data_IF_241226072345
#
_entry.id   IF_241226072345
#
_cell.length_a   1.000
_cell.length_b   1.000
_cell.length_c   1.000
_cell.angle_alpha   90.00
_cell.angle_beta   90.00
_cell.angle_gamma   90.00
#
_symmetry.space_group_name_H-M   'P 1'
#
loop_
_entity.id
_entity.type
_entity.pdbx_description
1 polymer ?
#
# COMPACT_ATOMS: atom_id res chain seq x y z
N UNK A 1 -29.82 1.64 8.32
CA UNK A 1 -28.70 2.30 9.02
C UNK A 1 -28.54 3.76 8.48
N UNK A 2 -28.58 4.71 9.07
CA UNK A 2 -27.76 6.26 8.36
C UNK A 2 -26.43 5.86 7.95
N UNK A 3 -25.78 6.60 7.02
CA UNK A 3 -24.56 6.14 6.85
C UNK A 3 -23.80 7.10 7.05
N UNK A 4 -24.33 8.30 8.13
CA UNK A 4 -23.25 9.41 9.11
C UNK A 4 -22.34 8.32 9.61
N UNK A 5 -21.48 8.05 8.92
CA UNK A 5 -19.81 7.99 9.94
C UNK A 5 -19.97 9.01 10.37
N UNK A 6 -19.60 9.18 12.15
CA UNK A 6 -19.36 9.98 12.99
C UNK A 6 -17.72 10.23 13.20
N UNK A 7 -17.35 10.46 12.16
CA UNK A 7 -15.61 10.91 12.15
C UNK A 7 -15.34 12.46 13.40
N UNK A 8 -14.83 12.00 13.97
CA UNK A 8 -14.20 13.05 15.32
C UNK A 8 -12.94 13.39 15.13
N UNK A 9 -12.88 15.04 14.95
CA UNK A 9 -11.32 15.18 15.16
C UNK A 9 -11.46 15.80 16.41
N UNK A 10 -11.13 15.29 17.55
CA UNK A 10 -11.24 15.89 18.89
C UNK A 10 -10.03 16.11 19.67
N UNK A 11 -8.74 15.18 19.36
CA UNK A 11 -7.84 15.83 19.93
C UNK A 11 -5.98 15.96 19.05
N UNK A 12 -6.09 15.82 17.38
CA UNK A 12 -5.94 15.83 16.56
C UNK A 12 -5.22 17.61 16.56
N UNK A 13 -6.19 18.19 16.37
CA UNK A 13 -5.96 19.85 16.45
C UNK A 13 -5.37 20.22 18.04
N UNK A 14 -5.23 19.69 19.02
CA UNK A 14 -4.31 20.37 20.16
C UNK A 14 -2.69 19.98 19.85
N UNK A 15 -3.00 18.89 18.97
CA UNK A 15 -0.70 18.19 18.70
C UNK A 15 -1.02 19.46 17.27
N UNK A 16 0.25 19.61 17.69
CA UNK A 16 1.12 21.26 16.62
C UNK A 16 2.33 20.43 16.15
N UNK A 17 2.03 19.68 15.25
CA UNK A 17 2.58 18.97 14.13
C UNK A 17 3.50 19.70 13.74
N UNK A 18 3.66 20.93 13.30
CA UNK A 18 4.89 22.23 12.82
C UNK A 18 5.59 22.11 14.08
N UNK A 19 5.37 22.02 15.06
CA UNK A 19 6.65 22.15 16.46
C UNK A 19 7.32 20.73 16.29
N UNK A 20 6.31 19.36 16.15
CA UNK A 20 6.73 18.61 16.25
C UNK A 20 7.89 17.59 15.13
N UNK A 21 7.29 18.06 14.02
CA UNK A 21 7.75 18.21 12.69
C UNK A 21 8.17 16.25 12.40
N UNK A 22 7.13 15.90 12.53
CA UNK A 22 6.37 14.61 12.39
C UNK A 22 6.53 14.20 10.92
N UNK A 23 7.32 12.99 10.83
CA UNK A 23 8.02 12.57 9.65
C UNK A 23 7.83 10.90 9.52
N UNK A 24 6.89 9.89 8.93
CA UNK A 24 6.17 9.05 8.55
C UNK A 24 6.92 7.88 7.07
N UNK A 25 7.08 7.16 7.40
CA UNK A 25 7.53 6.83 6.21
C UNK A 25 6.83 5.04 5.59
N UNK A 26 5.38 5.44 4.53
CA UNK A 26 4.54 4.36 4.42
C UNK A 26 5.23 3.71 3.03
N UNK A 27 5.08 2.46 3.39
CA UNK A 27 5.21 1.89 1.87
C UNK A 27 4.90 0.89 1.33
N UNK A 28 4.05 0.31 -0.18
CA UNK A 28 2.93 -0.32 -0.60
C UNK A 28 3.74 -1.76 -1.15
N UNK A 29 3.04 -2.72 -1.34
CA UNK A 29 2.90 -3.83 -2.06
C UNK A 29 4.23 -4.91 -1.48
N UNK A 30 4.86 -4.89 -0.49
CA UNK A 30 5.40 -6.03 0.23
C UNK A 30 4.73 -7.27 0.09
N UNK A 31 5.77 -8.25 -0.26
CA UNK A 31 5.59 -9.51 0.14
C UNK A 31 4.32 -10.18 -1.22
N UNK A 32 4.19 -8.96 -1.86
CA UNK A 32 3.50 -9.65 -3.53
C UNK A 32 4.34 -9.36 -4.58
N UNK A 33 3.59 -11.20 -5.21
CA UNK A 33 4.18 -11.45 -6.27
C UNK A 33 3.63 -10.76 -7.59
N UNK A 34 3.87 -9.13 -8.11
CA UNK A 34 3.23 -8.38 -8.65
C UNK A 34 3.37 -8.61 -10.53
N UNK A 35 4.30 -7.81 -10.85
CA UNK A 35 4.07 -8.35 -12.17
C UNK A 35 4.89 -8.96 -13.12
N UNK A 36 6.45 -8.75 -12.73
CA UNK A 36 6.52 -10.18 -13.26
C UNK A 36 7.95 -10.47 -12.85
N UNK A 37 8.11 -12.53 -12.86
CA UNK A 37 8.99 -12.75 -11.90
C UNK A 37 10.22 -12.59 -12.23
N UNK A 38 10.86 -12.48 -13.59
CA UNK A 38 11.95 -12.18 -14.32
C UNK A 38 12.04 -11.25 -15.74
N UNK A 39 13.20 -10.77 -16.18
CA UNK A 39 13.55 -10.37 -17.16
C UNK A 39 12.51 -11.16 -18.56
N UNK A 40 12.83 -12.45 -18.44
CA UNK A 40 12.58 -13.39 -19.54
C UNK A 40 10.62 -13.15 -19.47
N UNK A 41 9.98 -13.20 -19.04
CA UNK A 41 8.96 -12.96 -18.38
C UNK A 41 8.08 -11.18 -19.06
N UNK A 42 8.59 -10.27 -18.53
CA UNK A 42 9.13 -9.12 -18.57
C UNK A 42 8.88 -9.05 -20.25
N UNK A 43 10.08 -9.19 -20.86
CA UNK A 43 10.44 -9.06 -22.61
C UNK A 43 9.19 -9.69 -23.17
N UNK A 44 8.54 -10.95 -23.07
CA UNK A 44 7.71 -11.77 -23.54
C UNK A 44 6.47 -10.46 -23.54
N UNK A 45 5.82 -10.14 -22.25
CA UNK A 45 5.08 -9.82 -22.23
C UNK A 45 4.86 -7.93 -21.84
N UNK A 46 6.03 -7.23 -22.68
CA UNK A 46 5.50 -5.81 -22.67
C UNK A 46 4.82 -5.40 -23.47
N UNK A 47 4.33 -5.82 -24.59
CA UNK A 47 3.36 -5.16 -25.23
C UNK A 47 2.12 -5.45 -24.88
N UNK A 48 2.05 -6.85 -24.11
CA UNK A 48 0.26 -7.01 -23.03
C UNK A 48 -0.29 -5.81 -22.24
N UNK A 49 1.55 -5.31 -21.54
CA UNK A 49 1.30 -4.37 -20.52
C UNK A 49 1.19 -3.58 -20.81
N UNK A 50 1.55 -2.71 -21.88
CA UNK A 50 1.33 -1.36 -22.87
C UNK A 50 0.04 -1.03 -23.33
N UNK A 51 -0.50 -2.29 -23.70
CA UNK A 51 -1.71 -2.33 -24.30
C UNK A 51 -2.68 -1.55 -23.51
N UNK A 52 -2.38 -1.58 -21.46
CA UNK A 52 -3.27 -1.24 -20.24
C UNK A 52 -2.86 -0.38 -19.67
N UNK A 53 -1.12 -0.29 -19.58
CA UNK A 53 -0.61 0.89 -18.81
C UNK A 53 0.13 2.09 -19.60
N UNK A 54 0.31 2.01 -20.74
CA UNK A 54 1.09 2.66 -22.07
C UNK A 54 2.64 2.85 -21.61
N UNK A 55 2.96 3.88 -21.42
CA UNK A 55 4.61 3.58 -21.53
C UNK A 55 4.48 3.75 -19.92
N UNK A 56 4.25 3.79 -18.71
CA UNK A 56 4.11 3.38 -17.43
C UNK A 56 4.77 1.87 -17.74
N UNK A 57 4.58 1.30 -18.69
CA UNK A 57 4.57 -0.59 -18.70
C UNK A 57 5.95 -0.66 -18.64
N UNK A 58 6.81 0.08 -19.16
CA UNK A 58 8.20 -0.50 -19.59
C UNK A 58 9.20 -0.45 -18.13
N UNK A 59 8.75 0.24 -16.69
CA UNK A 59 8.99 0.47 -15.88
C UNK A 59 7.90 -0.70 -15.03
N UNK A 60 6.85 -0.61 -15.25
CA UNK A 60 6.02 -1.21 -13.60
C UNK A 60 6.31 -2.78 -14.63
N UNK A 61 6.26 -3.38 -15.46
CA UNK A 61 6.45 -4.94 -15.55
C UNK A 61 7.70 -5.59 -15.03
N UNK A 62 8.70 -4.42 -15.00
CA UNK A 62 10.24 -4.89 -14.43
C UNK A 62 10.10 -4.60 -12.71
N UNK A 63 9.20 -4.32 -11.85
CA UNK A 63 8.71 -4.45 -10.20
C UNK A 63 8.29 -5.37 -10.61
N UNK A 64 9.06 -6.20 -9.32
CA UNK A 64 9.15 -7.39 -8.87
C UNK A 64 9.42 -7.85 -7.05
N UNK A 65 9.04 -9.17 -6.36
CA UNK A 65 9.37 -9.50 -5.27
C UNK A 65 10.43 -8.76 -4.68
N UNK A 66 10.55 -8.55 -3.67
CA UNK A 66 11.90 -8.09 -2.98
C UNK A 66 12.78 -9.41 -2.71
N UNK A 67 14.05 -9.27 -2.71
CA UNK A 67 15.37 -10.15 -1.98
C UNK A 67 15.53 -10.05 -1.07
N UNK A 68 16.29 -10.95 -0.20
CA UNK A 68 17.19 -10.25 0.86
C UNK A 68 17.86 -9.06 0.55
N UNK A 69 18.92 -9.03 -0.63
CA UNK A 69 19.55 -7.80 -0.63
C UNK A 69 19.23 -6.56 -0.52
N UNK A 70 17.88 -7.17 -1.25
CA UNK A 70 16.70 -5.83 -1.60
C UNK A 70 16.71 -4.71 -0.37
N UNK A 71 16.27 -5.87 0.57
CA UNK A 71 16.25 -5.31 2.13
C UNK A 71 17.38 -4.79 2.98
N UNK A 72 18.40 -5.19 2.79
CA UNK A 72 19.59 -5.26 3.30
C UNK A 72 20.09 -3.94 2.99
N UNK A 73 20.07 -3.07 1.63
CA UNK A 73 20.42 -2.31 0.97
C UNK A 73 19.76 -1.22 1.78
N UNK A 74 18.21 -1.29 1.72
CA UNK A 74 17.33 -0.45 2.32
C UNK A 74 17.78 -0.29 3.64
N UNK A 75 17.46 -1.00 4.27
CA UNK A 75 18.12 -1.01 5.75
C UNK A 75 19.35 -0.35 6.31
N UNK A 76 20.64 -0.48 5.35
CA UNK A 76 21.68 0.16 5.29
C UNK A 76 21.24 1.50 5.68
N UNK A 77 20.64 1.76 4.77
CA UNK A 77 19.90 3.30 4.40
C UNK A 77 19.56 3.95 5.36
N UNK A 78 18.44 3.24 6.00
CA UNK A 78 17.50 4.00 6.88
C UNK A 78 18.31 3.82 8.30
N UNK A 79 19.15 3.17 8.53
CA UNK A 79 20.15 3.37 9.67
C UNK A 79 21.27 3.84 9.59
N UNK A 80 21.46 4.58 9.06
CA UNK A 80 22.46 5.73 8.78
C UNK A 80 22.04 6.85 9.47
N UNK A 81 20.81 7.18 9.54
CA UNK A 81 20.31 8.34 9.89
C UNK A 81 19.28 8.16 11.28
N UNK A 82 19.46 9.22 12.02
CA UNK A 82 18.30 8.96 13.13
C UNK A 82 18.15 10.69 13.42
N UNK A 83 17.05 10.87 13.80
CA UNK A 83 16.07 11.72 14.56
C UNK A 83 16.52 12.77 16.19
N UNK A 84 16.43 13.95 16.50
CA UNK A 84 15.87 14.09 17.60
C UNK A 84 16.67 13.18 18.81
N UNK A 85 15.38 12.68 18.82
CA UNK A 85 15.00 11.07 19.55
C UNK A 85 16.62 10.08 20.04
N UNK A 86 17.49 10.01 18.72
CA UNK A 86 18.26 8.55 18.28
C UNK A 86 17.20 7.85 18.01
N UNK A 87 16.50 7.78 17.01
CA UNK A 87 15.46 7.11 16.68
C UNK A 87 15.91 7.16 15.13
N UNK A 88 15.91 6.44 14.39
CA UNK A 88 15.72 6.04 12.69
C UNK A 88 14.72 5.80 12.28
N UNK A 89 14.99 6.22 11.28
CA UNK A 89 13.52 6.10 9.88
C UNK A 89 12.82 4.81 10.02
N UNK A 90 11.21 4.96 10.23
CA UNK A 90 10.83 3.45 9.91
C UNK A 90 10.14 3.30 8.77
N UNK A 91 10.53 2.23 8.12
CA UNK A 91 9.60 2.07 7.29
C UNK A 91 8.68 1.55 7.74
N UNK A 92 6.88 1.86 7.21
CA UNK A 92 5.94 1.53 7.64
C UNK A 92 5.85 0.08 6.57
N UNK A 93 5.69 -0.73 5.93
CA UNK A 93 5.71 -1.84 5.36
C UNK A 93 4.50 -2.43 4.92
N UNK A 94 3.90 -2.51 4.23
CA UNK A 94 2.49 -3.05 4.10
C UNK A 94 2.72 -3.91 2.91
N UNK A 95 2.26 -5.32 3.55
CA UNK A 95 2.09 -6.55 3.53
C UNK A 95 1.23 -7.50 2.51
N UNK A 96 1.14 -7.89 1.61
CA UNK A 96 0.38 -8.79 0.54
C UNK A 96 0.02 -9.95 1.45
N UNK A 97 -0.93 -10.80 2.00
CA UNK A 97 -0.27 -11.86 2.70
C UNK A 97 -0.57 -13.00 2.00
N UNK A 98 -0.78 -13.23 0.52
CA UNK A 98 -1.31 -14.34 -0.30
C UNK A 98 -0.99 -13.54 -1.71
N UNK A 99 -0.75 -15.08 -2.40
CA UNK A 99 0.11 -14.91 -3.80
C UNK A 99 -0.82 -16.04 -4.86
N UNK A 100 -1.07 -16.04 -5.76
CA UNK A 100 -1.60 -16.84 -7.07
C UNK A 100 -0.53 -17.86 -6.34
N UNK A 101 -1.85 -19.06 -6.20
CA UNK A 101 -1.12 -20.40 -6.74
C UNK A 101 -1.21 -20.84 -7.88
N UNK A 102 -0.59 -20.73 -9.11
CA UNK A 102 -0.79 -20.49 -10.65
C UNK A 102 -1.13 -22.32 -11.12
N UNK A 103 -0.36 -23.17 -10.29
CA UNK A 103 -0.30 -24.54 -10.32
C UNK A 103 -1.66 -24.95 -10.12
N UNK A 104 -2.27 -24.86 -9.15
CA UNK A 104 -3.62 -25.05 -8.76
C UNK A 104 -4.58 -24.23 -9.18
N UNK A 105 -4.38 -23.23 -9.62
CA UNK A 105 -5.37 -22.26 -10.55
C UNK A 105 -5.91 -23.08 -11.96
N UNK A 106 -4.43 -23.31 -12.71
CA UNK A 106 -4.60 -23.71 -13.71
C UNK A 106 -4.86 -25.46 -13.85
N UNK A 107 -4.67 -25.81 -12.86
CA UNK A 107 -5.02 -27.65 -12.74
C UNK A 107 -6.84 -27.47 -12.37
N UNK A 108 -6.84 -26.39 -11.94
CA UNK A 108 -8.97 -26.21 -11.67
C UNK A 108 -9.43 -25.80 -13.27
N UNK A 109 -8.87 -25.41 -14.27
CA UNK A 109 -9.26 -25.26 -15.59
C UNK A 109 -9.71 -23.53 -15.38
N UNK A 110 -9.34 -22.77 -14.41
CA UNK A 110 -9.56 -21.15 -14.22
C UNK A 110 -11.12 -21.32 -13.25
N UNK A 111 -11.72 -21.97 -12.83
CA UNK A 111 -12.70 -22.31 -12.17
C UNK A 111 -12.38 -21.87 -10.50
N UNK A 112 -11.56 -21.62 -10.24
CA UNK A 112 -11.43 -20.91 -8.96
C UNK A 112 -10.15 -20.37 -8.61
N UNK A 113 -9.96 -19.38 -7.33
CA UNK A 113 -8.46 -19.23 -7.21
C UNK A 113 -8.40 -19.41 -6.20
N UNK A 114 -6.65 -19.53 -5.88
CA UNK A 114 -6.02 -20.64 -4.98
C UNK A 114 -5.34 -19.87 -4.55
N UNK A 115 -4.79 -19.47 -4.01
CA UNK A 115 -3.55 -18.47 -3.18
C UNK A 115 -2.30 -19.47 -2.23
N UNK A 116 -1.06 -19.52 -2.29
CA UNK A 116 0.16 -19.29 -1.58
C UNK A 116 0.39 -18.22 0.06
N UNK A 117 0.08 -18.54 0.89
CA UNK A 117 0.69 -17.63 2.43
C UNK A 117 2.06 -17.11 2.12
N UNK A 118 2.71 -16.01 2.19
CA UNK A 118 3.69 -15.83 2.13
C UNK A 118 4.05 -16.83 3.87
N UNK A 119 5.58 -17.25 3.96
CA UNK A 119 6.42 -17.27 3.24
C UNK A 119 6.49 -17.39 1.65
N UNK A 120 5.53 -18.47 1.48
CA UNK A 120 5.71 -19.54 0.08
C UNK A 120 4.88 -18.45 -1.25
N UNK A 121 5.85 -18.61 -2.01
CA UNK A 121 5.61 -18.49 -3.89
C UNK A 121 5.74 -18.87 -3.99
N UNK A 122 4.82 -18.54 -5.38
CA UNK A 122 5.36 -19.86 -6.79
C UNK A 122 6.66 -19.47 -7.02
N UNK A 123 7.08 -20.88 -7.42
CA UNK A 123 8.32 -21.28 -7.53
C UNK A 123 8.84 -20.58 -8.41
N UNK A 124 8.67 -19.60 -9.63
CA UNK A 124 9.38 -18.96 -10.46
C UNK A 124 9.56 -17.48 -9.58
N UNK A 125 9.07 -17.36 -8.44
CA UNK A 125 9.02 -16.26 -7.57
C UNK A 125 10.27 -16.16 -6.75
N UNK A 126 10.33 -17.23 -6.53
CA UNK A 126 11.53 -17.42 -5.13
C UNK A 126 13.05 -16.76 -5.79
N UNK A 127 13.28 -15.69 -4.64
CA UNK A 127 14.34 -14.79 -4.82
C UNK A 127 14.76 -14.65 -3.44
N UNK A 128 14.97 -15.94 -2.86
CA UNK A 128 15.65 -16.08 -1.07
C UNK A 128 14.59 -16.13 0.12
N UNK A 129 14.78 -15.64 0.86
CA UNK A 129 14.06 -15.32 2.49
C UNK A 129 13.93 -13.99 2.61
N UNK A 130 13.20 -13.51 2.22
CA UNK A 130 13.10 -12.26 2.53
C UNK A 130 11.94 -11.99 4.13
N UNK A 131 11.31 -12.74 4.27
CA UNK A 131 10.91 -12.98 5.40
C UNK A 131 11.45 -13.02 6.86
N UNK A 132 12.54 -13.94 6.87
CA UNK A 132 13.67 -13.44 7.81
C UNK A 132 14.78 -12.42 7.51
N UNK A 133 14.73 -11.57 6.18
CA UNK A 133 15.38 -10.30 6.32
C UNK A 133 14.81 -9.26 6.97
N UNK A 134 13.05 -9.81 6.78
CA UNK A 134 11.95 -8.35 7.39
C UNK A 134 12.70 -8.59 8.93
N UNK A 135 12.40 -9.34 9.19
CA UNK A 135 13.09 -9.65 10.97
C UNK A 135 14.03 -8.94 11.58
N UNK A 136 15.68 -9.30 10.72
CA UNK A 136 16.65 -8.35 10.91
C UNK A 136 16.55 -6.93 10.91
N UNK A 137 15.40 -5.85 10.07
CA UNK A 137 15.11 -4.70 9.98
C UNK A 137 13.95 -4.43 10.86
N UNK A 138 12.90 -5.09 11.47
CA UNK A 138 12.26 -5.11 12.66
C UNK A 138 13.14 -5.00 13.78
N UNK A 139 14.47 -5.79 14.29
CA UNK A 139 15.23 -5.58 14.93
C UNK A 139 16.05 -4.54 15.36
N UNK A 140 16.30 -3.74 14.39
CA UNK A 140 16.88 -2.81 13.72
C UNK A 140 16.10 -1.55 14.18
N UNK A 141 15.00 -1.79 13.86
CA UNK A 141 13.96 -0.85 14.61
C UNK A 141 13.81 0.16 12.92
N UNK A 142 14.13 0.09 12.07
CA UNK A 142 14.06 0.54 10.90
C UNK A 142 12.90 0.13 9.90
N UNK A 143 12.05 -1.34 10.18
CA UNK A 143 11.23 -1.67 9.53
C UNK A 143 10.23 -2.13 10.57
N UNK A 144 8.99 -1.61 10.12
CA UNK A 144 7.59 -1.81 10.35
C UNK A 144 6.64 -2.87 9.57
N UNK A 145 6.71 -3.77 9.32
CA UNK A 145 5.55 -4.65 8.79
C UNK A 145 3.88 -4.44 9.17
N UNK A 146 2.83 -3.98 8.18
CA UNK A 146 1.75 -3.62 8.11
C UNK A 146 0.52 -4.12 7.38
N UNK A 147 -0.62 -4.22 7.21
CA UNK A 147 -1.29 -4.92 6.51
C UNK A 147 -1.80 -4.61 5.47
N UNK A 148 -2.19 -5.09 4.39
CA UNK A 148 -2.35 -4.28 2.58
C UNK A 148 -2.99 -5.54 2.08
N UNK A 149 -3.60 -6.10 3.13
CA UNK A 149 -5.07 -7.47 2.45
C UNK A 149 -4.51 -8.96 2.65
N UNK A 150 -5.22 -9.07 2.23
CA UNK A 150 -4.85 -10.79 1.64
C UNK A 150 -4.34 -10.95 0.30
N UNK A 151 -5.00 -10.06 -0.40
CA UNK A 151 -4.78 -9.92 -2.04
C UNK A 151 -4.53 -8.80 -2.20
N UNK A 152 -3.73 -8.40 -3.49
CA UNK A 152 -4.03 -6.92 -4.01
C UNK A 152 -4.51 -6.57 -4.81
N UNK A 153 -5.77 -7.61 -5.15
CA UNK A 153 -6.86 -7.51 -6.26
C UNK A 153 -8.18 -8.93 -6.05
N UNK A 154 -8.77 -8.37 -6.88
CA UNK A 154 -10.22 -8.94 -6.70
C UNK A 154 -9.94 -10.86 -7.67
N UNK A 155 -9.95 -11.70 -6.35
CA UNK A 155 -9.71 -12.53 -7.28
C UNK A 155 -10.37 -13.42 -8.11
N UNK A 156 -11.85 -12.95 -7.60
CA UNK A 156 -13.22 -13.54 -8.60
C UNK A 156 -13.09 -13.14 -9.61
N UNK A 157 -12.68 -11.80 -9.42
CA UNK A 157 -12.84 -10.86 -11.11
C UNK A 157 -11.97 -11.47 -11.78
N UNK A 158 -10.86 -11.68 -11.59
CA UNK A 158 -9.51 -12.24 -12.20
C UNK A 158 -9.50 -13.43 -12.83
N UNK A 159 -10.41 -14.34 -11.95
CA UNK A 159 -10.53 -15.68 -12.49
C UNK A 159 -11.26 -15.11 -13.51
N UNK A 160 -12.19 -14.59 -13.68
CA UNK A 160 -13.17 -14.40 -14.96
C UNK A 160 -12.80 -13.70 -16.11
N UNK A 161 -11.46 -12.74 -15.63
CA UNK A 161 -10.72 -12.73 -16.59
C UNK A 161 -9.65 -13.50 -17.36
N UNK A 162 -9.39 -14.54 -16.52
CA UNK A 162 -8.55 -15.52 -17.32
C UNK A 162 -9.41 -16.59 -17.65
N UNK A 163 -10.60 -16.68 -17.68
CA UNK A 163 -11.65 -17.45 -18.41
C UNK A 163 -11.87 -16.56 -19.70
N UNK A 164 -11.83 -15.26 -20.21
CA UNK A 164 -12.21 -14.75 -21.36
C UNK A 164 -11.25 -13.60 -21.94
N UNK A 165 -9.87 -13.25 -21.76
CA UNK A 165 -8.88 -12.79 -22.00
C UNK A 165 -7.70 -13.08 -22.63
N UNK A 166 -7.01 -13.16 -23.22
CA UNK A 166 -6.27 -13.93 -23.80
C UNK A 166 -4.88 -12.99 -23.19
N UNK A 167 -4.99 -11.73 -23.05
CA UNK A 167 -4.00 -10.98 -22.28
C UNK A 167 -3.54 -11.36 -20.88
N UNK A 168 -4.60 -11.68 -20.19
CA UNK A 168 -5.34 -11.95 -18.72
C UNK A 168 -4.33 -13.38 -18.91
N UNK A 169 -4.22 -14.56 -19.57
CA UNK A 169 -3.80 -16.00 -19.66
C UNK A 169 -2.70 -16.07 -20.41
N UNK A 170 -1.94 -15.18 -21.20
CA UNK A 170 -0.85 -14.89 -21.42
C UNK A 170 0.34 -14.37 -20.49
N UNK A 171 -0.40 -13.59 -19.88
CA UNK A 171 -0.10 -13.10 -18.20
C UNK A 171 0.41 -14.50 -17.29
N UNK A 172 -0.91 -14.92 -17.23
CA UNK A 172 -0.48 -15.92 -16.18
C UNK A 172 0.23 -17.17 -16.99
N UNK A 173 0.59 -17.36 -17.66
CA UNK A 173 1.10 -18.37 -18.69
C UNK A 173 2.75 -18.04 -18.05
N UNK A 174 3.32 -17.12 -17.73
CA UNK A 174 4.32 -16.36 -17.34
C UNK A 174 4.52 -16.15 -16.06
N UNK A 175 3.53 -16.64 -15.62
CA UNK A 175 3.17 -16.75 -13.62
C UNK A 175 3.16 -15.06 -13.22
N UNK A 176 2.90 -14.43 -14.24
CA UNK A 176 2.55 -12.70 -14.06
C UNK A 176 0.91 -12.51 -13.95
N UNK A 177 0.78 -11.45 -12.94
CA UNK A 177 -0.56 -10.73 -12.38
C UNK A 177 -0.86 -9.48 -13.95
N UNK A 178 -2.03 -10.28 -14.46
CA UNK A 178 -2.50 -9.44 -15.24
C UNK A 178 -3.86 -9.29 -15.62
N UNK A 179 -4.75 -8.19 -15.53
CA UNK A 179 -6.14 -8.12 -15.30
C UNK A 179 -6.71 -6.76 -16.35
N UNK A 180 -7.19 -7.36 -17.33
CA UNK A 180 -7.89 -6.24 -18.61
C UNK A 180 -9.02 -5.28 -17.94
N UNK A 181 -9.15 -5.34 -16.85
CA UNK A 181 -10.82 -4.81 -16.26
C UNK A 181 -9.97 -4.49 -15.02
N UNK A 182 -9.27 -4.45 -14.65
CA UNK A 182 -8.24 -3.91 -13.47
C UNK A 182 -8.88 -3.42 -12.17
N UNK A 183 -9.56 -4.26 -11.47
CA UNK A 183 -10.84 -4.12 -10.54
C UNK A 183 -9.93 -3.18 -9.56
N UNK A 184 -10.46 -1.86 -9.19
CA UNK A 184 -9.84 -0.72 -8.58
C UNK A 184 -10.70 -1.48 -7.03
N UNK A 185 -11.10 -2.39 -7.50
CA UNK A 185 -11.49 -3.48 -6.46
C UNK A 185 -11.05 -3.93 -5.60
N UNK A 186 -9.94 -3.96 -4.62
CA UNK A 186 -8.93 -4.83 -3.78
C UNK A 186 -9.63 -5.71 -2.64
N UNK A 187 -9.28 -6.79 -2.09
CA UNK A 187 -9.94 -7.67 -1.07
C UNK A 187 -10.50 -6.77 0.07
N UNK A 188 -10.02 -5.03 -0.30
CA UNK A 188 -10.53 -4.61 1.11
C UNK A 188 -11.89 -3.46 1.09
N UNK A 189 -12.14 -4.08 -0.50
CA UNK A 189 -13.83 -3.32 -1.22
C UNK A 189 -14.57 -4.11 -0.91
N UNK A 190 -15.76 -3.77 0.04
CA UNK A 190 -16.85 -4.31 0.16
C UNK A 190 -18.17 -4.00 -0.87
N UNK A 191 -18.27 -4.68 -1.68
CA UNK A 191 -19.82 -4.64 -2.56
C UNK A 191 -20.78 -4.41 -1.53
N UNK A 192 -22.24 -4.26 -2.07
CA UNK A 192 -23.34 -3.70 -1.29
C UNK A 192 -24.16 -5.43 -1.39
N UNK A 193 -23.75 -6.60 -1.69
CA UNK A 193 -24.42 -7.76 -1.28
C UNK A 193 -24.13 -8.46 0.02
N UNK A 194 -24.83 -8.77 0.56
CA UNK A 194 -24.45 -9.82 1.45
C UNK A 194 -23.24 -10.83 1.73
N UNK A 195 -23.31 -11.53 0.52
CA UNK A 195 -22.48 -12.48 0.65
C UNK A 195 -20.70 -12.06 0.16
N UNK A 196 -20.98 -11.31 -0.77
CA UNK A 196 -19.44 -10.36 -0.89
C UNK A 196 -19.23 -9.59 0.53
N UNK A 197 -20.15 -8.91 1.35
CA UNK A 197 -19.36 -8.66 2.79
C UNK A 197 -18.98 -9.93 3.92
N UNK A 198 -19.75 -10.84 3.50
CA UNK A 198 -18.97 -12.43 4.29
C UNK A 198 -17.97 -12.50 3.64
N UNK A 199 -17.71 -12.99 2.38
CA UNK A 199 -16.45 -13.17 1.67
C UNK A 199 -15.24 -12.05 2.46
N UNK A 200 -15.25 -10.71 1.95
CA UNK A 200 -14.75 -9.96 2.53
C UNK A 200 -14.20 -9.51 4.10
N UNK A 201 -15.43 -10.02 5.29
CA UNK A 201 -15.11 -10.23 6.48
C UNK A 201 -14.25 -11.53 6.83
N UNK A 202 -13.93 -12.25 5.87
CA UNK A 202 -13.51 -13.45 6.43
C UNK A 202 -11.82 -13.27 5.54
N UNK A 203 -11.99 -13.14 4.52
CA UNK A 203 -10.79 -12.69 3.75
C UNK A 203 -9.74 -11.46 4.89
N UNK A 204 -10.22 -10.80 5.77
CA UNK A 204 -9.92 -9.83 6.78
C UNK A 204 -9.21 -10.22 7.20
N UNK A 205 -9.95 -11.50 7.71
CA UNK A 205 -10.01 -12.36 9.53
C UNK A 205 -8.56 -13.09 8.84
N UNK A 206 -8.60 -14.04 7.28
CA UNK A 206 -8.09 -15.14 7.15
C UNK A 206 -6.29 -14.22 7.10
N UNK A 207 -6.49 -12.94 6.54
CA UNK A 207 -5.26 -12.19 6.29
C UNK A 207 -4.42 -11.53 7.57
N UNK A 208 -5.33 -11.40 8.46
CA UNK A 208 -4.53 -10.73 9.78
C UNK A 208 -4.17 -11.71 10.99
N UNK A 209 -4.65 -12.94 10.75
CA UNK A 209 -4.57 -14.41 10.93
C UNK A 209 -2.85 -14.68 10.52
N UNK A 210 -2.96 -15.00 9.03
CA UNK A 210 -1.98 -14.57 8.70
C UNK A 210 -0.81 -14.12 8.54
N UNK A 211 -0.65 -12.89 8.99
CA UNK A 211 0.00 -11.69 9.01
C UNK A 211 0.47 -11.74 10.48
N UNK A 212 0.08 -12.62 11.39
CA UNK A 212 0.05 -12.49 13.15
C UNK A 212 1.23 -14.17 13.08
N UNK A 213 0.49 -15.04 11.87
CA UNK A 213 1.66 -16.46 12.42
C UNK A 213 3.35 -15.71 11.61
N UNK A 214 3.25 -14.81 10.11
CA UNK A 214 3.98 -14.14 9.93
C UNK A 214 5.53 -14.18 10.93
N UNK A 215 4.90 -12.61 11.41
CA UNK A 215 5.34 -11.69 12.37
C UNK A 215 5.48 -11.94 13.29
N UNK A 216 4.60 -12.62 14.59
CA UNK A 216 4.48 -12.54 15.40
C UNK A 216 3.72 -11.77 16.49
N UNK A 217 3.28 -10.63 15.76
CA UNK A 217 2.14 -9.89 16.13
C UNK A 217 1.06 -9.35 15.47
N UNK A 218 -0.03 -8.54 15.79
CA UNK A 218 -0.89 -8.15 14.82
C UNK A 218 -0.58 -7.24 14.26
N UNK A 219 -1.25 -6.45 12.59
CA UNK A 219 -0.85 -5.37 12.26
C UNK A 219 -1.29 -4.17 13.52
N UNK A 220 -0.96 -3.25 13.37
CA UNK A 220 -1.67 -1.86 13.98
C UNK A 220 -2.38 -0.98 12.98
N UNK A 221 -1.81 -1.12 12.13
CA UNK A 221 -2.41 -0.23 10.42
C UNK A 221 -2.67 -1.58 9.44
N UNK A 222 -3.34 -0.45 8.71
CA UNK A 222 -3.81 -1.12 7.10
C UNK A 222 -3.70 -0.55 6.39
N UNK A 223 -3.64 -0.60 4.90
CA UNK A 223 -3.94 0.69 3.67
C UNK A 223 -4.73 -0.77 2.91
N UNK A 224 -5.76 0.22 2.44
CA UNK A 224 -6.40 -0.53 0.61
C UNK A 224 -6.00 -0.26 -0.10
N UNK A 225 -5.59 -1.45 -1.03
CA UNK A 225 -5.30 -0.95 -2.42
C UNK A 225 -5.41 0.17 -3.27
N UNK A 226 -4.86 0.84 -3.78
CA UNK A 226 -5.69 2.19 -4.30
C UNK A 226 -6.63 3.41 -2.97
N UNK A 227 -6.19 2.81 -1.90
CA UNK A 227 -6.99 3.91 -0.91
C UNK A 227 -8.77 3.85 -1.37
N UNK A 228 -9.02 2.63 -1.85
CA UNK A 228 -10.52 2.87 -1.70
C UNK A 228 -10.97 1.09 -1.14
N UNK A 229 -11.58 1.86 0.03
CA UNK A 229 -12.74 1.34 0.69
C UNK A 229 -14.25 1.67 1.12
N UNK A 230 -14.70 0.16 1.12
CA UNK A 230 -15.92 0.44 2.01
C UNK A 230 -16.07 0.70 3.33
N UNK A 231 -17.11 1.50 3.88
CA UNK A 231 -17.62 1.77 5.27
C UNK A 231 -16.92 0.83 6.06
N UNK A 232 -18.55 -0.45 5.99
CA UNK A 232 -18.36 -1.81 6.78
C UNK A 232 -17.19 -2.28 6.91
N UNK A 233 -15.89 -2.15 6.12
CA UNK A 233 -14.91 -2.66 6.28
C UNK A 233 -13.79 -1.94 7.19
N UNK A 234 -14.10 -0.73 7.76
CA UNK A 234 -13.32 -0.40 8.66
C UNK A 234 -13.77 -0.89 10.29
N UNK A 235 -15.30 -1.25 10.30
CA UNK A 235 -15.71 -2.25 11.39
C UNK A 235 -15.01 -4.05 11.25
N UNK A 236 -14.63 -4.31 10.19
CA UNK A 236 -13.88 -5.62 9.76
C UNK A 236 -12.57 -5.78 10.54
N UNK A 237 -11.91 -4.56 9.70
CA UNK A 237 -10.76 -4.13 10.64
C UNK A 237 -10.38 -4.17 12.06
N UNK A 238 -11.57 -3.36 12.49
CA UNK A 238 -11.35 -3.14 14.03
C UNK A 238 -11.69 -4.08 14.59
N UNK A 239 -13.05 -5.39 14.33
CA UNK A 239 -12.80 -6.37 14.94
C UNK A 239 -11.87 -7.41 14.89
N UNK A 240 -10.76 -7.01 13.68
CA UNK A 240 -9.34 -7.88 13.32
C UNK A 240 -7.81 -7.59 14.13
N UNK A 241 -8.47 -6.01 15.10
CA UNK A 241 -7.75 -5.68 16.19
C UNK A 241 -6.92 -4.34 15.23
N UNK A 242 -7.49 -4.42 14.02
CA UNK A 242 -6.85 -3.26 13.19
C UNK A 242 -7.12 -2.17 14.08
N UNK A 243 -5.95 -0.96 14.28
CA UNK A 243 -6.74 0.67 15.10
C UNK A 243 -6.48 1.44 13.92
N UNK A 244 -5.72 1.43 12.71
CA UNK A 244 -5.74 2.82 11.84
C UNK A 244 -5.55 1.56 10.45
N UNK A 245 -6.19 2.93 9.49
CA UNK A 245 -6.34 3.21 7.96
C UNK A 245 -5.63 4.10 7.52
N UNK A 246 -4.77 3.74 7.15
CA UNK A 246 -3.63 5.11 6.16
C UNK A 246 -4.50 5.14 4.86
N UNK A 247 -4.57 5.86 4.14
CA UNK A 247 -5.65 7.11 3.30
C UNK A 247 -5.05 8.11 2.75
N UNK A 248 -5.75 8.88 2.05
CA UNK A 248 -5.97 10.00 1.31
C UNK A 248 -6.81 10.51 2.65
N UNK A 249 -6.32 11.98 2.51
CA UNK A 249 -7.25 13.20 2.93
C UNK A 249 -8.66 12.92 2.24
N UNK A 250 -9.26 12.67 1.07
CA UNK A 250 -10.18 12.52 0.79
C UNK A 250 -10.55 11.17 0.05
N UNK A 251 -11.39 10.19 0.81
CA UNK A 251 -12.01 8.82 0.96
C UNK A 251 -12.72 8.86 -0.23
N UNK A 252 -12.76 8.00 -0.75
CA UNK A 252 -13.36 7.43 -2.10
C UNK A 252 -13.89 6.04 -1.83
N UNK A 253 -15.65 6.70 -1.85
CA UNK A 253 -16.41 4.93 -2.25
C UNK A 253 -16.71 4.74 -3.82
N UNK A 254 -16.34 3.79 -4.22
CA UNK A 254 -17.16 3.63 -5.64
C UNK A 254 -19.23 3.62 -5.21
N UNK A 255 -19.23 4.03 -6.50
CA UNK A 255 -21.08 4.36 -6.56
C UNK A 255 -21.25 3.13 -6.81
N UNK A 256 -22.28 2.98 -5.83
CA UNK A 256 -23.77 1.87 -6.58
C UNK A 256 -23.76 2.24 -7.59
N UNK A 257 -25.62 1.16 -8.38
CA UNK A 257 -26.25 1.69 -9.44
C UNK A 257 -26.78 3.12 -9.26
N UNK A 258 -27.13 2.96 -8.39
CA UNK A 258 -27.98 4.55 -7.97
C UNK A 258 -27.07 5.51 -7.65
N UNK A 259 -26.39 6.02 -7.35
CA UNK A 259 -24.90 7.07 -7.28
C UNK A 259 -24.57 7.00 -8.88
N UNK A 260 -24.65 5.66 -9.47
CA UNK A 260 -24.32 5.91 -11.02
C UNK A 260 -25.13 6.78 -11.92
N UNK A 261 -26.54 6.86 -11.39
CA UNK A 261 -27.64 7.61 -12.22
C UNK A 261 -27.46 9.14 -11.99
N UNK A 262 -27.72 9.28 -10.58
CA UNK A 262 -27.70 10.30 -10.32
C UNK A 262 -25.76 11.46 -10.72
N UNK A 263 -24.87 10.47 -11.00
CA UNK A 263 -23.85 11.17 -11.52
C UNK A 263 -24.15 11.20 -12.97
N UNK A 264 -24.94 10.48 -13.34
CA UNK A 264 -25.25 10.99 -15.12
C UNK A 264 -25.88 12.11 -15.11
N UNK A 265 -27.19 12.61 -14.21
CA UNK A 265 -27.49 13.28 -14.39
C UNK A 265 -26.46 15.25 -14.15
N UNK A 266 -25.50 14.76 -13.05
CA UNK A 266 -25.03 15.46 -12.58
C UNK A 266 -23.51 15.69 -13.42
N UNK A 267 -23.40 14.67 -15.02
CA UNK A 267 -22.43 14.83 -15.75
C UNK A 267 -22.74 15.86 -16.68
N UNK A 268 -24.20 15.92 -16.97
CA UNK A 268 -25.08 16.76 -17.81
C UNK A 268 -24.46 18.70 -17.16
N UNK A 269 -24.79 18.46 -16.33
CA UNK A 269 -24.28 19.96 -16.16
C UNK A 269 -22.74 19.88 -15.11
N UNK A 270 -21.58 19.36 -15.74
CA UNK A 270 -20.47 19.83 -15.58
C UNK A 270 -19.58 19.09 -14.44
N UNK A 271 -20.48 18.07 -13.64
CA UNK A 271 -19.59 17.74 -12.28
C UNK A 271 -19.33 16.35 -12.55
N UNK A 272 -18.20 16.00 -12.79
CA UNK A 272 -18.11 14.21 -12.81
C UNK A 272 -18.08 13.95 -11.21
N UNK A 273 -18.90 13.21 -10.96
CA UNK A 273 -18.72 12.80 -9.78
C UNK A 273 -19.90 10.94 -9.88
N UNK A 274 -18.61 10.03 -9.62
CA UNK A 274 -18.42 8.70 -9.84
C UNK A 274 -18.46 8.18 -8.30
N UNK A 275 -18.02 8.75 -7.55
CA UNK A 275 -17.84 8.82 -5.74
C UNK A 275 -18.53 9.71 -4.78
N UNK A 276 -18.74 8.57 -3.68
CA UNK A 276 -18.74 9.64 -2.77
C UNK A 276 -17.65 10.04 -1.61
N UNK A 277 -17.34 11.28 -1.47
CA UNK A 277 -15.66 11.79 -1.14
C UNK A 277 -16.45 12.23 0.76
N UNK A 278 -15.39 11.76 1.75
CA UNK A 278 -15.89 12.59 2.82
C UNK A 278 -13.61 13.07 3.04
N UNK A 279 -13.99 14.12 3.92
CA UNK A 279 -12.58 14.47 4.28
C UNK A 279 -12.09 13.75 5.65
N UNK A 280 -10.74 13.12 5.77
CA UNK A 280 -10.06 12.85 6.85
C UNK A 280 -8.59 13.49 7.18
N UNK A 281 -8.35 13.44 8.03
CA UNK A 281 -7.00 14.27 8.31
C UNK A 281 -6.34 12.98 9.25
N UNK A 282 -4.87 12.92 9.53
CA UNK A 282 -4.33 12.61 10.24
C UNK A 282 -4.52 13.02 11.90
N UNK A 283 -5.18 11.65 12.26
CA UNK A 283 -5.29 11.50 13.90
C UNK A 283 -7.11 11.90 13.83
N UNK A 284 -8.02 11.84 12.83
CA UNK A 284 -9.15 11.82 12.68
C UNK A 284 -9.96 10.38 13.54
N UNK A 285 -11.15 9.90 14.05
CA UNK A 285 -11.25 8.60 14.72
C UNK A 285 -12.34 8.40 13.70
N UNK A 286 -12.90 7.59 13.52
CA UNK A 286 -13.78 6.58 13.79
C UNK A 286 -14.54 6.18 14.94
N UNK A 287 -15.64 6.68 15.65
CA UNK A 287 -15.77 6.67 17.02
C UNK A 287 -16.78 5.63 16.86
N UNK A 288 -17.75 5.13 15.87
CA UNK A 288 -18.28 3.85 15.81
C UNK A 288 -17.66 2.45 16.00
N UNK A 289 -16.90 2.35 15.07
CA UNK A 289 -15.55 1.69 15.27
C UNK A 289 -14.10 1.99 15.95
N UNK A 290 -13.69 3.01 16.16
CA UNK A 290 -12.95 3.05 17.27
C UNK A 290 -11.47 2.79 16.04
N UNK A 291 -11.68 3.36 14.89
CA UNK A 291 -10.65 3.11 13.97
C UNK A 291 -10.38 4.71 13.71
N UNK A 292 -8.86 4.92 14.17
CA UNK A 292 -8.06 6.43 13.59
C UNK A 292 -7.57 6.24 11.82
N UNK A 293 -7.89 7.46 11.65
CA UNK A 293 -7.22 7.77 9.93
C UNK A 293 -5.65 8.36 10.21
N UNK A 294 -4.60 7.94 9.55
CA UNK A 294 -3.45 8.34 8.63
C UNK A 294 -3.81 8.62 7.46
N UNK A 295 -3.72 10.26 7.20
CA UNK A 295 -3.82 10.43 5.50
C UNK A 295 -2.29 11.24 5.40
N UNK A 296 -2.05 9.91 4.10
CA UNK A 296 -0.67 10.14 3.15
C UNK A 296 -0.78 11.76 2.42
N UNK A 297 0.19 12.54 2.63
CA UNK A 297 0.64 14.18 1.74
C UNK A 297 1.61 14.17 1.12
N UNK A 298 2.70 13.06 1.30
CA UNK A 298 4.04 13.24 0.80
C UNK A 298 4.23 12.35 -0.48
N UNK A 299 4.78 12.56 -1.34
CA UNK A 299 4.88 11.56 -2.36
C UNK A 299 6.58 11.28 -2.20
N UNK A 300 7.44 9.84 -2.40
CA UNK A 300 8.61 9.62 -2.78
C UNK A 300 8.53 8.30 -3.90
N UNK A 301 8.50 8.63 -5.16
CA UNK A 301 8.32 7.64 -5.94
C UNK A 301 9.25 8.27 -7.41
N UNK A 302 10.83 8.07 -7.00
CA UNK A 302 11.91 8.30 -8.02
C UNK A 302 11.57 7.69 -8.95
N UNK A 303 11.49 6.13 -9.17
CA UNK A 303 10.97 5.58 -10.63
C UNK A 303 11.88 5.26 -11.55
N UNK A 304 13.80 5.53 -10.73
CA UNK A 304 14.79 5.59 -11.61
C UNK A 304 15.27 6.72 -12.70
N UNK A 305 14.60 7.59 -12.10
CA UNK A 305 15.60 9.10 -12.76
C UNK A 305 16.83 9.25 -11.62
N UNK A 306 17.37 10.26 -12.56
CA UNK A 306 18.83 10.51 -12.61
C UNK A 306 19.11 11.96 -11.43
N UNK A 307 17.58 12.63 -11.91
CA UNK A 307 18.39 14.00 -11.47
C UNK A 307 17.40 14.06 -9.45
N UNK A 308 17.62 14.58 -9.11
CA UNK A 308 17.33 15.53 -7.74
C UNK A 308 16.34 15.98 -7.92
N UNK A 309 15.42 16.04 -8.05
CA UNK A 309 14.25 16.47 -8.71
C UNK A 309 12.85 16.03 -7.60
N UNK A 310 13.23 14.67 -7.77
CA UNK A 310 12.61 13.67 -6.65
C UNK A 310 12.65 14.31 -5.00
N UNK A 311 13.91 14.40 -4.72
CA UNK A 311 14.46 14.87 -3.54
C UNK A 311 13.39 16.26 -3.04
N UNK A 312 14.23 17.11 -3.76
CA UNK A 312 13.48 18.79 -3.78
C UNK A 312 11.90 18.77 -3.25
N UNK A 313 11.48 18.11 -4.60
CA UNK A 313 10.20 17.89 -4.73
C UNK A 313 9.50 17.47 -3.09
N UNK A 314 9.67 16.26 -2.79
CA UNK A 314 9.27 15.26 -1.61
C UNK A 314 9.72 16.42 -0.38
N UNK A 315 10.91 17.05 0.11
CA UNK A 315 11.21 17.73 1.00
C UNK A 315 10.02 19.24 1.10
N UNK A 316 9.76 19.49 -0.44
CA UNK A 316 9.31 20.60 -0.05
C UNK A 316 7.63 20.25 0.43
N UNK A 317 7.06 19.09 -0.28
CA UNK A 317 5.53 18.91 0.28
C UNK A 317 6.02 18.29 1.91
N UNK A 318 7.03 18.02 2.73
CA UNK A 318 7.15 17.89 3.82
C UNK A 318 6.92 19.20 4.77
N UNK A 319 7.91 20.24 4.06
CA UNK A 319 7.47 21.63 4.66
C UNK A 319 6.13 22.07 4.66
N UNK A 320 5.34 22.22 3.67
CA UNK A 320 4.13 22.15 3.34
C UNK A 320 3.10 21.57 3.83
N UNK A 321 3.28 20.24 4.41
CA UNK A 321 2.59 19.44 5.22
C UNK A 321 2.87 19.86 6.92
N UNK A 322 3.97 20.55 7.15
CA UNK A 322 4.07 21.47 8.62
C UNK A 322 3.80 22.67 8.65
N UNK A 323 3.82 23.40 7.63
CA UNK A 323 2.91 24.35 7.46
C UNK A 323 1.69 24.53 7.73
N UNK A 324 0.93 23.24 7.13
CA UNK A 324 -0.58 23.24 6.94
C UNK A 324 -0.93 22.24 8.87
N UNK A 325 0.10 22.23 9.57
CA UNK A 325 -0.06 21.76 11.04
C UNK A 325 -0.45 19.85 10.37
N UNK A 326 0.35 19.66 9.72
CA UNK A 326 -0.13 18.44 9.58
C UNK A 326 1.12 17.12 9.78
N UNK A 327 1.39 16.07 9.92
CA UNK A 327 2.14 15.10 10.18
C UNK A 327 2.47 14.83 8.70
N UNK A 328 3.92 14.89 8.60
CA UNK A 328 4.33 14.37 7.14
C UNK A 328 4.54 12.84 6.80
N UNK A 329 3.39 12.38 6.13
CA UNK A 329 3.42 10.66 5.70
C UNK A 329 4.12 10.79 4.07
N UNK A 330 4.91 10.19 4.20
CA UNK A 330 5.05 9.76 2.50
C UNK A 330 4.86 8.53 2.08
N UNK A 331 4.80 8.42 1.26
CA UNK A 331 4.05 7.25 0.18
C UNK A 331 5.52 6.95 -0.36
N UNK A 332 5.78 5.46 -0.57
CA UNK A 332 6.44 5.09 -1.43
C UNK A 332 5.90 3.70 -1.63
N UNK A 333 6.61 3.03 -2.88
CA UNK A 333 6.34 1.62 -3.01
C UNK A 333 7.30 0.82 -3.16
N UNK A 334 6.88 -0.52 -2.82
CA UNK A 334 8.52 -1.69 -2.74
C UNK A 334 9.03 -1.34 -4.48
N UNK A 335 7.95 -1.10 -5.39
CA UNK A 335 8.88 -1.20 -6.52
C UNK A 335 10.01 -0.34 -7.37
N UNK A 336 10.13 0.70 -6.24
CA UNK A 336 11.61 1.74 -6.03
C UNK A 336 12.62 0.66 -5.70
N UNK A 337 12.66 -0.43 -4.81
CA UNK A 337 13.25 -1.02 -4.18
C UNK A 337 14.10 -2.43 -4.24
N UNK A 338 12.89 -2.61 -5.60
CA UNK A 338 12.85 -4.19 -5.62
C UNK A 338 12.15 -4.33 -7.42
N UNK A 339 13.30 -4.86 -8.15
CA UNK A 339 12.83 -3.89 -9.26
C UNK A 339 13.96 -4.91 -10.41
N UNK A 340 14.26 -5.46 -11.55
CA UNK A 340 14.65 -6.22 -12.43
C UNK A 340 15.61 -5.62 -12.77
N UNK A 341 15.72 -4.44 -12.76
CA UNK A 341 16.73 -3.23 -13.17
C UNK A 341 17.81 -2.93 -11.99
N UNK A 342 18.82 -3.40 -11.89
CA UNK A 342 19.64 -2.84 -10.96
C UNK A 342 19.73 -1.74 -10.52
N UNK A 343 20.00 -0.79 -11.82
CA UNK A 343 20.63 0.56 -12.23
C UNK A 343 19.39 1.58 -11.30
N UNK A 344 17.99 1.18 -11.62
CA UNK A 344 16.71 1.76 -10.93
C UNK A 344 16.74 1.88 -9.60
N UNK A 345 16.93 0.17 -8.87
CA UNK A 345 17.31 0.10 -7.35
C UNK A 345 18.60 1.13 -6.88
N UNK A 346 19.48 0.98 -7.31
CA UNK A 346 20.64 1.98 -6.79
C UNK A 346 20.47 3.35 -7.37
N UNK A 347 19.29 4.12 -8.44
CA UNK A 347 19.24 5.17 -8.13
C UNK A 347 18.26 5.74 -7.04
N UNK A 348 17.60 5.01 -6.87
CA UNK A 348 15.96 4.89 -5.97
C UNK A 348 16.80 5.35 -4.22
N UNK A 349 17.90 3.78 -4.43
CA UNK A 349 18.20 3.93 -2.70
C UNK A 349 19.46 5.26 -2.49
N UNK A 350 19.85 5.79 -3.54
CA UNK A 350 20.98 7.02 -3.60
C UNK A 350 19.79 8.05 -3.42
N UNK A 351 18.55 8.45 -3.94
CA UNK A 351 17.78 9.37 -3.45
C UNK A 351 17.05 9.61 -2.13
N UNK A 352 17.16 7.64 -1.57
CA UNK A 352 16.38 8.10 -0.33
C UNK A 352 17.40 8.18 1.07
N UNK A 353 18.98 7.87 0.50
CA UNK A 353 19.92 9.02 1.37
C UNK A 353 19.81 9.60 1.08
N UNK A 354 20.04 10.75 0.14
CA UNK A 354 19.79 12.00 -0.36
C UNK A 354 18.80 12.69 1.05
N UNK A 355 18.06 12.34 0.62
CA UNK A 355 16.27 12.98 1.14
C UNK A 355 16.21 12.31 2.67
N UNK A 356 16.83 11.33 3.63
CA UNK A 356 17.53 11.27 4.70
C UNK A 356 18.41 12.30 5.65
N UNK A 357 19.52 12.36 4.75
CA UNK A 357 20.33 13.22 4.90
C UNK A 357 20.15 14.69 5.00
N UNK A 358 19.15 15.57 3.90
CA UNK A 358 18.86 16.70 3.72
C UNK A 358 17.82 16.64 5.26
N UNK A 359 17.14 15.71 5.16
CA UNK A 359 15.79 15.98 6.48
C UNK A 359 16.48 16.08 7.96
N UNK A 360 17.47 15.37 7.90
CA UNK A 360 18.55 15.05 9.51
C UNK A 360 19.32 16.74 9.62
N UNK A 361 19.74 17.27 8.60
CA UNK A 361 20.56 17.83 8.78
C UNK A 361 19.92 19.59 8.33
N UNK A 362 18.84 19.49 7.27
CA UNK A 362 18.53 20.94 6.99
C UNK A 362 17.42 21.27 7.57
N UNK A 363 16.68 20.15 8.27
CA UNK A 363 15.43 20.21 9.03
C UNK A 363 15.68 20.62 11.03
N UNK A 364 15.75 21.30 11.61
CA UNK A 364 15.99 21.17 13.16
C UNK A 364 14.72 20.53 13.65
N UNK A 365 14.48 19.22 14.52
CA UNK A 365 13.59 19.15 15.51
C UNK A 365 12.91 17.85 14.33
N UNK A 366 13.27 17.50 13.58
CA UNK A 366 12.45 16.57 12.78
C UNK A 366 12.39 14.74 13.80
N UNK A 367 11.46 14.31 13.69
CA UNK A 367 10.82 13.53 14.33
C UNK A 367 10.35 12.67 13.68
N UNK A 368 11.13 11.13 13.58
CA UNK A 368 10.52 10.34 12.66
C UNK A 368 9.27 9.58 13.69
N UNK A 369 8.13 9.01 13.11
CA UNK A 369 7.31 8.44 14.15
C UNK A 369 6.52 7.35 13.16
N UNK A 370 5.86 6.23 14.05
CA UNK A 370 4.94 5.25 13.64
C UNK A 370 3.59 5.68 13.54
N UNK A 371 2.48 5.20 12.68
CA UNK A 371 1.24 4.78 13.01
C UNK A 371 0.26 4.88 14.24
N UNK A 372 1.10 4.10 15.20
CA UNK A 372 1.10 3.95 16.53
C UNK A 372 1.53 5.05 17.60
N UNK A 373 2.36 5.78 17.10
CA UNK A 373 2.82 6.70 17.83
C UNK A 373 1.66 8.05 17.61
N UNK A 374 1.80 7.84 16.00
CA UNK A 374 0.71 9.57 16.01
C UNK A 374 -0.83 9.01 16.82
N UNK A 375 -1.48 7.88 16.79
CA UNK A 375 -2.56 7.42 17.52
C UNK A 375 -2.45 8.02 18.86
N UNK A 376 -1.70 7.36 20.06
CA UNK A 376 -0.68 7.41 21.21
C UNK A 376 -1.12 9.08 21.49
N UNK A 377 -0.10 9.48 20.76
CA UNK A 377 -0.68 11.01 20.87
C UNK A 377 -1.47 11.99 20.74
N UNK A 378 -2.65 11.07 19.66
CA UNK A 378 -4.04 11.78 19.84
C UNK A 378 -4.74 11.21 21.10
N UNK A 379 -4.80 10.18 21.74
CA UNK A 379 -5.43 9.59 22.58
C UNK A 379 -5.01 10.47 23.70
N UNK A 380 -3.90 10.90 24.07
CA UNK A 380 -3.52 12.12 25.35
C UNK A 380 -2.47 10.91 26.17
#
# INVERSE_FOLDING_TARGET
>A
MSWKTKVVSPLSRKIRWSEIKAVLFHSDDWGYCGFCPDLEAASKLVNHFRKKYGKKADHLIKATLETPDDLERLFEVLGKYEDRRGKPPVFQAAYVLGNPDYKKIKESGFQKYYDLPIPEVPKRWRRGDFVSKAFEGIEKGVWLPTFHGLSHFDPERWIKDLQNDPDTQAAFMESCYLSRNDPIASCLYAPSDKEAIKRQKEEIKIGVERFQRVFGFKPFSAVAPFYVWHPQVEGMLAEAGIKAIQGKNLQQIRANFWHRTEGKIFNLVGYKHSYKLWQISSGDRNVGYGIYYITRNVYFEPWGRKDDAIVLKTLEQIRQAWEKDEPAVIITHRANYAHLDEEVVETNIKHLDRLLYMLVTQEDKVTFMTDEEIVRLCEG
#
